data_IF_635938228576
#
_entry.id   IF_635938228576
#
_cell.length_a   1.000
_cell.length_b   1.000
_cell.length_c   1.000
_cell.angle_alpha   90.00
_cell.angle_beta   90.00
_cell.angle_gamma   90.00
#
_symmetry.space_group_name_H-M   'P 1'
#
loop_
_entity.id
_entity.type
_entity.pdbx_description
1 polymer ?
#
# COMPACT_ATOMS: atom_id res chain seq x y z
N UNK A 1 29.55 11.75 25.93
CA UNK A 1 28.63 12.86 25.16
C UNK A 1 29.15 12.44 23.74
N UNK A 2 28.53 11.47 22.73
CA UNK A 2 29.49 12.10 21.57
C UNK A 2 28.30 12.58 20.74
N UNK A 3 28.66 13.29 19.74
CA UNK A 3 28.16 14.39 18.48
C UNK A 3 27.65 13.50 17.78
N UNK A 4 26.22 13.62 17.71
CA UNK A 4 25.64 12.85 16.41
C UNK A 4 25.61 13.51 15.07
N UNK A 5 26.36 12.59 13.90
CA UNK A 5 27.10 13.33 12.56
C UNK A 5 25.23 13.12 11.89
N UNK A 6 24.65 13.80 11.55
CA UNK A 6 24.23 14.36 10.23
C UNK A 6 24.88 14.62 8.90
N UNK A 7 24.65 13.59 8.06
CA UNK A 7 24.93 13.49 6.78
C UNK A 7 23.81 14.07 5.72
N UNK A 8 23.85 15.92 5.83
CA UNK A 8 23.13 16.40 4.31
C UNK A 8 23.48 15.78 3.30
N UNK A 9 22.84 14.89 2.46
CA UNK A 9 23.03 14.87 1.25
C UNK A 9 22.48 15.60 -0.17
N UNK A 10 23.87 16.60 -0.16
CA UNK A 10 23.63 17.79 -1.52
C UNK A 10 23.36 17.09 -2.87
N UNK A 11 22.28 17.11 -3.25
CA UNK A 11 22.25 16.73 -4.66
C UNK A 11 22.62 17.85 -5.54
N UNK A 12 23.80 18.05 -6.46
CA UNK A 12 24.26 18.83 -7.41
C UNK A 12 23.85 18.25 -8.59
N UNK A 13 22.61 18.97 -9.10
CA UNK A 13 22.04 18.71 -10.80
C UNK A 13 23.66 19.27 -11.71
N UNK A 14 24.24 18.77 -12.35
CA UNK A 14 24.90 19.24 -13.34
C UNK A 14 24.40 19.00 -14.72
N UNK A 15 23.67 19.86 -15.35
CA UNK A 15 23.12 19.97 -16.58
C UNK A 15 24.48 19.83 -18.03
N UNK A 16 24.21 18.68 -18.76
CA UNK A 16 24.97 18.66 -19.98
C UNK A 16 23.84 18.77 -21.43
N UNK A 17 24.53 19.75 -22.27
CA UNK A 17 23.54 19.49 -23.20
C UNK A 17 24.37 18.49 -24.63
N UNK A 18 23.73 17.21 -24.27
CA UNK A 18 24.10 15.88 -25.30
C UNK A 18 22.79 15.61 -26.28
N UNK A 19 23.06 16.66 -27.48
CA UNK A 19 22.19 16.65 -28.37
C UNK A 19 23.40 15.40 -29.00
N UNK A 20 22.78 14.07 -28.95
CA UNK A 20 23.00 13.11 -29.79
C UNK A 20 21.60 12.25 -30.55
N UNK A 21 21.49 12.60 -31.26
CA UNK A 21 20.79 11.44 -32.34
C UNK A 21 21.36 9.95 -32.74
N UNK A 22 20.61 9.36 -31.71
CA UNK A 22 20.51 7.65 -31.45
C UNK A 22 19.11 7.16 -32.15
N UNK A 23 18.92 6.14 -32.57
CA UNK A 23 18.27 5.41 -33.16
C UNK A 23 17.91 4.62 -32.15
N UNK A 24 16.81 4.96 -31.04
CA UNK A 24 16.82 4.37 -29.87
C UNK A 24 15.97 3.15 -30.33
N UNK A 25 16.90 1.61 -30.22
CA UNK A 25 16.48 0.94 -30.04
C UNK A 25 15.55 0.96 -28.19
N UNK A 26 14.40 0.91 -28.32
CA UNK A 26 14.04 0.94 -27.15
C UNK A 26 14.81 -0.39 -26.16
N UNK A 27 14.96 0.20 -25.39
CA UNK A 27 15.51 -1.47 -24.19
C UNK A 27 14.57 -1.82 -24.01
N UNK A 28 13.85 -3.21 -24.08
CA UNK A 28 13.24 -3.90 -23.24
C UNK A 28 13.71 -4.05 -21.88
N UNK A 29 13.27 -2.78 -21.25
CA UNK A 29 13.62 -2.73 -19.97
C UNK A 29 12.69 -3.70 -19.22
N UNK A 30 13.30 -5.06 -18.68
CA UNK A 30 13.02 -6.30 -17.90
C UNK A 30 12.53 -5.19 -16.66
N UNK A 31 11.45 -5.32 -16.70
CA UNK A 31 10.42 -4.72 -14.82
C UNK A 31 11.71 -5.20 -14.13
N UNK A 32 11.74 -4.56 -13.30
CA UNK A 32 12.73 -4.97 -12.03
C UNK A 32 11.91 -5.81 -10.66
N UNK A 33 10.24 -5.31 -10.77
CA UNK A 33 9.28 -6.40 -10.27
C UNK A 33 8.50 -6.56 -10.91
N UNK A 34 7.55 -7.52 -11.12
CA UNK A 34 6.44 -8.79 -11.72
C UNK A 34 5.50 -7.45 -11.48
N UNK A 35 5.29 -7.62 -9.88
CA UNK A 35 4.14 -7.32 -9.75
C UNK A 35 4.34 -6.11 -8.54
N UNK A 36 3.45 -5.59 -7.59
CA UNK A 36 3.27 -4.67 -6.85
C UNK A 36 2.29 -5.20 -5.78
N UNK A 37 2.08 -5.53 -4.79
CA UNK A 37 1.43 -5.97 -3.49
C UNK A 37 1.81 -5.14 -2.38
N UNK A 38 0.46 -4.86 -2.02
CA UNK A 38 0.33 -3.36 -1.20
C UNK A 38 -0.67 -3.79 0.35
N UNK A 39 -0.40 -3.70 1.73
CA UNK A 39 -0.89 -3.73 2.72
C UNK A 39 -0.90 -2.80 3.59
N UNK A 40 -2.15 -2.18 4.02
CA UNK A 40 -2.04 -0.95 5.12
C UNK A 40 -3.33 -0.61 5.21
N UNK A 41 -3.09 0.87 5.52
CA UNK A 41 -4.15 1.67 5.79
C UNK A 41 -4.50 2.66 4.93
N UNK A 42 -5.01 3.98 4.79
CA UNK A 42 -5.67 5.39 4.33
C UNK A 42 -4.29 5.67 3.14
N UNK A 43 -3.05 5.35 3.86
CA UNK A 43 -2.16 5.81 2.74
C UNK A 43 -1.70 5.33 1.84
N UNK A 44 -2.44 4.08 1.73
CA UNK A 44 -2.27 2.94 0.17
C UNK A 44 -3.87 1.96 0.63
N UNK A 45 -5.13 2.35 0.56
CA UNK A 45 -6.41 2.04 -0.14
C UNK A 45 -6.84 2.81 -1.03
N UNK A 46 -6.34 2.22 -2.14
CA UNK A 46 -7.29 3.07 -3.29
C UNK A 46 -8.59 3.03 -3.44
N UNK A 47 -9.36 2.46 -2.58
CA UNK A 47 -10.71 2.41 -2.76
C UNK A 47 -11.31 0.80 -2.17
N UNK A 48 -11.09 0.05 -1.35
CA UNK A 48 -11.01 -1.14 -1.03
C UNK A 48 -12.56 -0.84 -0.18
N UNK A 49 -12.73 0.29 0.54
CA UNK A 49 -13.19 1.18 1.69
C UNK A 49 -15.13 1.06 0.42
N UNK A 50 -14.69 1.03 -0.47
CA UNK A 50 -15.78 1.22 -1.34
C UNK A 50 -16.30 0.44 -1.03
N UNK A 51 -16.21 -0.81 -1.22
CA UNK A 51 -16.76 -2.19 -1.32
C UNK A 51 -17.29 -2.90 0.39
N UNK A 52 -17.07 -2.42 1.29
CA UNK A 52 -17.50 -2.37 2.61
C UNK A 52 -18.20 -1.67 2.91
N UNK A 53 -19.25 -2.19 4.39
CA UNK A 53 -20.03 -1.10 5.13
C UNK A 53 -19.27 -0.16 6.13
N UNK A 54 -18.38 0.89 5.76
CA UNK A 54 -17.82 1.89 6.71
C UNK A 54 -18.72 2.87 6.19
N UNK A 55 -18.06 3.97 7.12
CA UNK A 55 -17.97 5.31 6.40
C UNK A 55 -16.83 5.77 6.56
N UNK A 56 -15.68 5.44 6.66
CA UNK A 56 -14.48 5.53 6.01
C UNK A 56 -14.02 5.40 4.61
N UNK A 57 -14.96 5.89 4.07
CA UNK A 57 -14.88 5.95 2.35
C UNK A 57 -13.88 7.48 2.03
N UNK A 58 -13.38 7.41 0.94
CA UNK A 58 -13.20 9.01 0.13
C UNK A 58 -13.63 9.02 -1.26
N UNK A 59 -14.73 8.07 -1.51
CA UNK A 59 -15.50 8.11 -2.84
C UNK A 59 -16.37 9.50 -3.10
N UNK A 60 -15.89 10.48 -2.82
CA UNK A 60 -16.77 11.76 -2.70
C UNK A 60 -15.78 12.87 -2.65
N UNK A 61 -16.04 14.64 -2.84
CA UNK A 61 -15.81 15.00 -2.84
C UNK A 61 -15.09 16.16 -1.52
N UNK A 62 -14.14 16.41 -1.44
CA UNK A 62 -13.17 17.24 -2.15
C UNK A 62 -11.94 15.99 -2.67
N UNK A 63 -12.19 14.92 -1.90
CA UNK A 63 -11.48 13.97 -2.72
C UNK A 63 -10.95 13.35 -4.34
N UNK A 64 -9.96 13.22 -4.57
CA UNK A 64 -9.87 13.07 -6.10
C UNK A 64 -9.83 14.35 -7.23
N UNK A 65 -9.58 15.64 -6.47
CA UNK A 65 -9.63 16.63 -7.28
C UNK A 65 -8.90 16.82 -8.48
N UNK A 66 -7.63 16.30 -7.83
CA UNK A 66 -6.04 16.44 -8.44
C UNK A 66 -6.03 15.10 -9.39
N UNK A 67 -7.09 13.83 -9.04
CA UNK A 67 -6.58 12.52 -9.88
C UNK A 67 -7.23 12.61 -11.27
N UNK A 68 -6.62 11.86 -12.14
CA UNK A 68 -6.57 11.96 -13.81
C UNK A 68 -8.16 12.07 -13.76
N UNK A 69 -8.98 12.59 -14.47
CA UNK A 69 -10.39 12.20 -14.52
C UNK A 69 -11.23 13.58 -13.68
N UNK A 70 -10.55 13.33 -12.61
CA UNK A 70 -11.32 14.39 -11.02
C UNK A 70 -12.11 13.46 -10.51
N UNK A 71 -11.99 12.46 -10.45
CA UNK A 71 -12.62 11.40 -9.68
C UNK A 71 -12.71 10.98 -8.40
N UNK A 72 -13.38 10.88 -7.97
CA UNK A 72 -12.96 10.62 -6.17
C UNK A 72 -13.11 8.76 -6.11
N UNK A 73 -12.07 8.52 -6.38
CA UNK A 73 -11.92 6.52 -6.73
C UNK A 73 -12.00 6.05 -4.88
N UNK A 74 -12.16 6.73 -3.96
CA UNK A 74 -11.78 6.36 -2.77
C UNK A 74 -9.96 6.07 -1.93
N UNK A 75 -9.53 6.89 -3.13
CA UNK A 75 -8.30 7.18 -2.33
C UNK A 75 -8.15 8.37 -1.70
N UNK A 76 -7.60 8.38 -0.30
CA UNK A 76 -7.91 9.21 0.85
C UNK A 76 -6.70 10.16 0.30
N UNK A 77 -6.68 10.91 -0.72
CA UNK A 77 -6.07 11.83 -1.71
C UNK A 77 -6.64 12.88 -2.37
N UNK A 78 -6.51 13.78 -2.66
CA UNK A 78 -6.93 15.03 -3.60
C UNK A 78 -6.46 14.06 -5.49
N UNK A 79 -5.03 13.19 -5.05
CA UNK A 79 -4.78 12.83 -6.57
C UNK A 79 -4.15 11.17 -6.15
N UNK A 80 -3.14 10.70 -6.98
CA UNK A 80 -2.54 9.70 -6.88
C UNK A 80 -1.78 9.19 -5.13
N UNK A 81 -1.84 7.85 -5.04
CA UNK A 81 -1.22 7.77 -3.80
C UNK A 81 0.36 7.00 -3.40
N UNK A 82 0.98 7.17 -3.14
CA UNK A 82 2.44 6.67 -3.40
C UNK A 82 2.49 5.42 -3.62
N UNK A 83 2.05 4.62 -3.42
CA UNK A 83 1.89 3.08 -4.37
C UNK A 83 1.86 3.46 -5.58
N UNK A 84 1.11 4.07 -6.57
CA UNK A 84 0.34 4.79 -7.67
C UNK A 84 1.51 5.41 -8.20
N UNK A 85 2.27 6.47 -7.58
CA UNK A 85 3.85 6.56 -8.09
C UNK A 85 4.50 5.79 -7.78
N UNK A 86 4.88 4.89 -7.43
CA UNK A 86 6.10 4.02 -7.13
C UNK A 86 5.80 2.82 -8.27
N UNK A 87 4.59 2.69 -8.40
CA UNK A 87 4.50 1.39 -9.39
C UNK A 87 4.73 2.02 -10.27
N UNK A 88 4.30 3.35 -11.04
CA UNK A 88 3.95 3.91 -12.36
C UNK A 88 6.28 4.10 -12.74
N UNK A 89 6.55 4.99 -11.74
CA UNK A 89 7.97 5.04 -12.16
C UNK A 89 8.55 3.79 -11.96
N UNK A 90 7.99 2.32 -11.70
CA UNK A 90 8.99 1.05 -11.61
C UNK A 90 8.83 0.37 -12.60
N UNK A 91 7.60 1.16 -13.54
CA UNK A 91 7.21 0.53 -14.91
C UNK A 91 6.36 -0.87 -14.95
N UNK A 92 6.00 -1.08 -13.51
CA UNK A 92 4.92 -2.10 -13.57
C UNK A 92 3.35 -1.83 -13.93
N UNK A 93 2.73 -0.94 -13.71
CA UNK A 93 1.76 -0.13 -13.34
C UNK A 93 1.34 1.28 -12.95
N UNK A 94 0.18 1.53 -14.32
CA UNK A 94 0.17 3.67 -13.98
C UNK A 94 -0.45 3.75 -12.45
N UNK A 95 -1.72 2.48 -12.09
CA UNK A 95 -2.63 2.67 -10.55
C UNK A 95 -2.49 1.54 -10.44
N UNK A 96 -2.07 1.79 -8.71
CA UNK A 96 -2.96 0.50 -7.87
C UNK A 96 -4.32 0.17 -7.86
N UNK A 97 -4.72 -0.92 -7.98
CA UNK A 97 -6.81 -1.32 -8.49
C UNK A 97 -6.64 -1.34 -6.50
N UNK A 98 -8.00 -1.81 -6.33
CA UNK A 98 -8.37 -1.71 -5.09
C UNK A 98 -8.77 -3.84 -4.91
N UNK A 99 -8.07 -4.18 -4.42
CA UNK A 99 -8.32 -5.90 -4.47
C UNK A 99 -9.91 -6.05 -4.39
N UNK A 100 -10.68 -5.41 -4.17
CA UNK A 100 -12.34 -5.53 -3.56
C UNK A 100 -12.74 -5.09 -4.95
N UNK A 101 -12.72 -4.40 -5.76
CA UNK A 101 -12.92 -4.03 -7.02
C UNK A 101 -13.73 -5.40 -8.00
N UNK A 102 -15.05 -5.28 -7.82
CA UNK A 102 -15.28 -6.61 -8.79
C UNK A 102 -15.00 -6.55 -10.54
N UNK A 103 -14.36 -4.85 -10.82
CA UNK A 103 -14.30 -4.87 -12.50
C UNK A 103 -12.61 -5.51 -12.30
N UNK A 104 -12.10 -6.06 -11.33
CA UNK A 104 -10.16 -6.17 -11.58
C UNK A 104 -10.28 -7.12 -12.81
N UNK A 105 -9.65 -6.98 -13.47
CA UNK A 105 -9.16 -7.68 -14.65
C UNK A 105 -7.87 -8.37 -14.29
N UNK A 106 -7.82 -9.42 -15.21
CA UNK A 106 -7.12 -10.25 -14.96
C UNK A 106 -5.21 -10.20 -15.25
N UNK A 107 -5.30 -9.06 -16.13
CA UNK A 107 -4.09 -8.41 -16.21
C UNK A 107 -3.85 -7.53 -14.82
N UNK A 108 -4.67 -6.99 -13.81
CA UNK A 108 -4.61 -6.13 -13.11
C UNK A 108 -4.17 -7.48 -12.10
N UNK A 109 -4.58 -8.56 -12.05
CA UNK A 109 -3.63 -9.30 -10.56
C UNK A 109 -2.65 -9.89 -10.86
N UNK A 110 -2.26 -10.12 -12.51
CA UNK A 110 -0.86 -10.26 -12.81
C UNK A 110 0.18 -9.54 -12.43
N UNK A 111 -0.20 -8.42 -12.53
CA UNK A 111 1.22 -6.86 -11.89
C UNK A 111 0.70 -6.27 -10.45
N UNK A 112 -0.32 -6.80 -9.97
CA UNK A 112 0.11 -6.57 -8.10
C UNK A 112 -1.76 -5.57 -7.88
N UNK A 113 -1.97 -5.73 -6.78
CA UNK A 113 -3.27 -4.62 -6.30
C UNK A 113 -2.83 -4.79 -4.38
N UNK A 114 -3.97 -3.38 -4.27
CA UNK A 114 -3.64 -3.63 -2.99
C UNK A 114 -4.67 -3.74 -2.42
N UNK A 115 -4.45 -4.46 -1.03
CA UNK A 115 -5.26 -5.03 -0.02
C UNK A 115 -5.53 -3.65 0.92
N UNK A 116 -4.91 -3.13 1.19
CA UNK A 116 -5.00 -2.03 2.32
C UNK A 116 -6.67 -1.59 2.45
N UNK A 117 -7.00 -0.66 3.35
CA UNK A 117 -8.16 -0.69 4.02
C UNK A 117 -8.17 0.65 4.94
N UNK A 118 -8.70 2.08 4.95
CA UNK A 118 -8.57 3.13 5.79
C UNK A 118 -9.00 3.02 6.94
N UNK A 119 -8.45 3.64 7.61
CA UNK A 119 -8.90 3.40 9.28
C UNK A 119 -8.03 1.82 10.03
N UNK A 120 -7.70 1.32 9.02
CA UNK A 120 -6.68 -0.43 9.43
C UNK A 120 -5.54 0.37 10.51
N UNK A 121 -5.16 -0.66 11.50
CA UNK A 121 -4.09 -0.54 12.33
C UNK A 121 -3.54 -2.53 12.38
N UNK A 122 -2.42 -2.39 13.21
CA UNK A 122 -2.01 -3.64 13.77
C UNK A 122 -2.52 -4.25 14.96
N UNK A 123 -3.15 -3.02 16.17
CA UNK A 123 -4.28 -3.56 16.59
C UNK A 123 -5.53 -3.70 16.20
N UNK A 124 -6.37 -5.19 16.59
CA UNK A 124 -7.46 -5.49 15.45
C UNK A 124 -8.74 -3.93 16.52
N UNK A 125 -8.67 -3.87 17.57
CA UNK A 125 -9.29 -2.51 18.58
C UNK A 125 -9.52 -1.39 17.49
N UNK A 126 -8.62 -0.82 16.96
CA UNK A 126 -8.32 0.54 15.78
C UNK A 126 -9.04 -0.10 14.20
N UNK A 127 -9.20 -1.23 13.98
CA UNK A 127 -9.92 -1.67 12.53
C UNK A 127 -11.63 -1.63 13.11
N UNK A 128 -11.83 -2.40 14.63
CA UNK A 128 -13.40 -3.07 15.55
C UNK A 128 -14.01 -1.65 14.91
N UNK A 129 -13.07 -0.92 15.60
CA UNK A 129 -14.03 0.83 15.82
C UNK A 129 -14.49 1.30 14.73
N UNK A 130 -13.22 1.40 13.66
CA UNK A 130 -14.18 1.94 12.21
C UNK A 130 -14.36 0.99 11.26
N UNK A 131 -14.73 -0.12 11.56
CA UNK A 131 -15.87 -1.27 10.64
C UNK A 131 -14.72 -1.36 9.33
N UNK A 132 -13.63 -1.22 9.53
CA UNK A 132 -12.80 -1.80 8.31
C UNK A 132 -11.66 -3.22 8.35
N UNK A 133 -11.30 -3.06 7.15
CA UNK A 133 -10.67 -4.37 7.13
C UNK A 133 -9.20 -4.52 8.12
N UNK A 134 -9.47 -5.31 9.24
CA UNK A 134 -8.16 -5.81 10.10
C UNK A 134 -6.76 -6.05 8.94
N UNK A 135 -5.19 -5.76 9.30
CA UNK A 135 -4.22 -6.18 8.90
C UNK A 135 -4.25 -7.80 8.52
N UNK A 136 -5.32 -8.43 9.74
CA UNK A 136 -4.74 -9.76 9.96
C UNK A 136 -6.30 -10.10 8.30
N UNK A 137 -7.01 -9.67 8.49
CA UNK A 137 -7.82 -9.68 7.09
C UNK A 137 -7.37 -9.26 6.06
N UNK A 138 -6.48 -8.50 5.71
CA UNK A 138 -5.60 -8.23 4.66
C UNK A 138 -5.21 -9.55 4.11
N UNK A 139 -4.23 -10.38 4.93
CA UNK A 139 -3.89 -11.68 4.67
C UNK A 139 -5.02 -12.30 4.35
N UNK A 140 -5.87 -12.50 4.27
CA UNK A 140 -6.88 -13.46 3.94
C UNK A 140 -6.99 -12.93 2.61
N UNK A 141 -7.29 -11.72 2.22
CA UNK A 141 -7.53 -11.72 0.99
C UNK A 141 -6.75 -11.71 -0.52
N UNK A 142 -5.12 -11.70 0.60
CA UNK A 142 -4.08 -11.77 -0.56
C UNK A 142 -4.13 -13.63 -0.40
N UNK A 143 -4.26 -14.19 0.46
CA UNK A 143 -4.70 -15.62 0.08
C UNK A 143 -5.64 -16.22 -0.79
N UNK A 144 -6.89 -14.90 -1.10
CA UNK A 144 -7.77 -15.63 -1.91
C UNK A 144 -6.93 -14.31 -3.81
N UNK A 145 -6.18 -13.55 -3.52
CA UNK A 145 -5.19 -13.36 -4.20
C UNK A 145 -4.27 -14.06 -5.17
N UNK A 146 -3.88 -14.80 -4.34
CA UNK A 146 -2.65 -16.32 -4.82
C UNK A 146 -3.61 -16.88 -5.63
N UNK A 147 -4.89 -17.67 -4.73
CA UNK A 147 -5.35 -18.66 -5.72
C UNK A 147 -6.15 -18.31 -7.01
N UNK A 148 -6.40 -16.89 -6.88
CA UNK A 148 -7.05 -16.06 -8.46
C UNK A 148 -5.64 -16.30 -9.32
N UNK A 149 -5.11 -15.71 -8.94
CA UNK A 149 -3.34 -15.57 -9.59
C UNK A 149 -3.04 -17.12 -10.11
N UNK A 150 -3.14 -18.50 -9.38
CA UNK A 150 -2.76 -19.40 -9.83
C UNK A 150 -3.65 -20.31 -11.34
N UNK A 151 -5.06 -19.78 -10.76
CA UNK A 151 -6.34 -19.75 -12.28
C UNK A 151 -5.94 -19.37 -13.07
N UNK A 152 -5.14 -18.44 -13.02
CA UNK A 152 -5.08 -17.28 -14.51
C UNK A 152 -3.43 -17.76 -15.09
N UNK A 153 -2.80 -17.78 -14.21
CA UNK A 153 -1.39 -18.17 -14.69
C UNK A 153 -0.58 -19.26 -14.79
N UNK A 154 -1.40 -20.34 -13.59
CA UNK A 154 -1.16 -21.58 -13.13
C UNK A 154 0.34 -21.27 -12.08
N UNK A 155 0.45 -22.38 -11.22
CA UNK A 155 1.07 -22.37 -9.82
C UNK A 155 2.77 -21.75 -9.99
N UNK A 156 2.97 -22.32 -11.11
CA UNK A 156 4.85 -22.13 -11.26
C UNK A 156 4.97 -20.68 -11.62
N UNK A 157 4.17 -20.31 -12.58
CA UNK A 157 4.06 -18.47 -12.63
C UNK A 157 3.54 -17.58 -11.55
N UNK A 158 2.70 -17.87 -10.88
CA UNK A 158 1.85 -17.38 -9.96
C UNK A 158 3.19 -17.26 -9.08
N UNK A 159 3.55 -18.50 -8.88
CA UNK A 159 4.72 -18.12 -7.38
C UNK A 159 5.95 -17.65 -8.41
N UNK A 160 6.61 -17.98 -8.91
CA UNK A 160 7.51 -16.58 -9.95
C UNK A 160 6.81 -15.06 -9.84
N UNK A 161 5.95 -14.50 -10.14
CA UNK A 161 5.15 -13.48 -9.55
C UNK A 161 5.30 -12.98 -8.13
N UNK A 162 5.05 -14.15 -7.54
CA UNK A 162 4.98 -13.37 -6.22
C UNK A 162 6.48 -13.29 -5.62
N UNK A 163 7.12 -14.27 -5.74
CA UNK A 163 8.19 -14.38 -5.11
C UNK A 163 9.35 -13.43 -5.91
N UNK A 164 8.53 -12.54 -6.82
CA UNK A 164 9.67 -11.34 -7.63
C UNK A 164 8.83 -10.11 -7.26
N UNK A 165 7.81 -10.61 -6.38
CA UNK A 165 6.77 -9.33 -6.00
C UNK A 165 7.75 -8.13 -5.35
N UNK A 166 7.47 -6.40 -5.49
CA UNK A 166 7.65 -5.63 -4.46
C UNK A 166 6.81 -5.59 -3.78
N UNK A 167 6.51 -6.21 -2.45
CA UNK A 167 5.78 -5.57 -0.80
C UNK A 167 5.61 -4.10 -0.18
N UNK A 168 4.85 -3.47 0.01
CA UNK A 168 4.56 -2.31 0.71
C UNK A 168 3.93 -2.76 1.63
N UNK A 169 4.15 -2.52 2.93
CA UNK A 169 3.15 -2.00 4.00
C UNK A 169 3.27 -0.83 4.95
N UNK A 170 2.25 -0.31 4.69
CA UNK A 170 2.25 1.05 5.75
C UNK A 170 1.03 1.49 6.41
N UNK A 171 0.77 1.17 7.80
CA UNK A 171 -0.08 1.25 9.00
C UNK A 171 0.71 1.31 10.17
N UNK A 172 0.14 1.63 11.23
CA UNK A 172 0.39 2.19 12.48
C UNK A 172 -0.14 2.93 13.14
N UNK A 173 -0.02 3.95 12.42
CA UNK A 173 -0.46 5.51 13.07
C UNK A 173 -1.98 5.96 13.31
N UNK A 174 -2.98 4.94 12.89
CA UNK A 174 -4.59 4.71 13.45
C UNK A 174 -4.26 3.70 14.52
N UNK A 175 -3.28 3.25 15.00
CA UNK A 175 -2.93 2.17 16.38
C UNK A 175 -2.67 3.56 17.74
N UNK A 176 -2.18 4.33 17.48
CA UNK A 176 -1.36 5.36 18.31
C UNK A 176 -2.71 6.36 18.70
N UNK A 177 -2.87 6.95 17.36
CA UNK A 177 -4.29 8.11 17.44
C UNK A 177 -5.11 7.42 17.87
N UNK A 178 -6.30 6.32 17.24
CA UNK A 178 -7.48 6.43 17.66
C UNK A 178 -7.82 5.67 19.12
N UNK A 179 -6.05 4.61 19.29
CA UNK A 179 -6.92 3.53 20.73
C UNK A 179 -5.49 4.20 21.60
N UNK A 180 -4.59 5.24 21.67
CA UNK A 180 -4.16 5.51 22.64
C UNK A 180 -4.07 7.33 23.16
N UNK A 181 -4.33 8.25 21.64
CA UNK A 181 -3.87 9.38 22.05
C UNK A 181 -5.92 10.09 22.28
N UNK A 182 -6.69 9.72 21.27
CA UNK A 182 -7.85 10.17 21.37
C UNK A 182 -9.16 9.58 21.99
N UNK A 183 -8.57 8.07 22.12
CA UNK A 183 -9.66 7.37 22.74
C UNK A 183 -8.51 6.36 24.02
N UNK A 184 -8.54 6.65 24.81
CA UNK A 184 -7.18 6.25 25.52
C UNK A 184 -7.24 4.65 26.31
N UNK A 185 -7.99 3.88 25.53
CA UNK A 185 -7.94 2.56 25.90
C UNK A 185 -6.81 1.74 26.19
N UNK A 186 -5.82 2.22 25.29
CA UNK A 186 -4.30 1.67 25.52
C UNK A 186 -3.70 2.04 26.41
N UNK A 187 -3.63 3.33 26.30
CA UNK A 187 -3.09 4.16 27.38
C UNK A 187 -3.47 3.77 28.79
N UNK A 188 -4.39 3.37 29.02
CA UNK A 188 -4.89 2.70 30.36
C UNK A 188 -4.54 1.58 30.26
N UNK A 189 -3.71 0.75 29.51
CA UNK A 189 -3.23 -0.47 29.53
C UNK A 189 -1.55 -0.64 29.80
N UNK A 190 -1.10 0.30 28.46
CA UNK A 190 -0.12 0.31 28.27
C UNK A 190 0.91 1.74 28.37
N UNK A 191 1.99 1.64 29.14
CA UNK A 191 2.90 2.75 28.82
C UNK A 191 3.00 2.89 27.05
N UNK A 192 3.38 4.20 26.92
CA UNK A 192 4.17 4.48 25.24
C UNK A 192 4.76 3.40 24.81
N UNK A 193 6.02 2.75 25.60
CA UNK A 193 6.83 1.85 25.09
C UNK A 193 6.57 0.93 25.07
N UNK A 194 5.49 -0.21 25.80
CA UNK A 194 4.80 -0.89 26.03
C UNK A 194 4.06 -1.38 24.61
N UNK A 195 2.80 -0.14 24.34
CA UNK A 195 2.25 0.10 23.31
C UNK A 195 3.25 -0.11 22.23
N UNK A 196 4.18 0.68 21.98
CA UNK A 196 4.99 0.62 21.04
C UNK A 196 5.38 -0.89 20.52
N UNK A 197 5.81 -2.24 21.60
CA UNK A 197 6.03 -2.82 21.63
C UNK A 197 5.27 -4.40 20.93
N UNK A 198 4.08 -3.39 21.64
CA UNK A 198 2.86 -4.69 21.19
C UNK A 198 2.33 -4.77 19.32
N UNK A 199 2.29 -3.02 19.32
CA UNK A 199 1.98 -2.95 17.70
C UNK A 199 3.66 -3.50 16.77
N UNK A 200 4.68 -3.15 17.48
CA UNK A 200 5.75 -4.20 16.41
C UNK A 200 5.76 -5.68 16.74
N UNK A 201 5.18 -6.19 17.69
CA UNK A 201 5.17 -7.77 17.57
C UNK A 201 3.75 -7.98 16.40
N UNK A 202 2.88 -7.30 16.45
CA UNK A 202 1.31 -7.44 15.54
C UNK A 202 2.66 -7.23 14.40
N UNK A 203 2.86 -6.26 13.98
CA UNK A 203 3.79 -6.39 12.37
C UNK A 203 4.61 -7.40 12.43
N UNK A 204 5.72 -7.80 13.21
CA UNK A 204 6.28 -8.52 13.30
C UNK A 204 5.50 -10.48 12.58
N UNK A 205 4.22 -10.74 13.60
CA UNK A 205 3.15 -11.55 12.71
C UNK A 205 3.20 -11.77 12.04
N UNK A 206 2.86 -10.52 10.67
CA UNK A 206 2.04 -10.04 9.58
C UNK A 206 3.16 -10.54 8.66
N UNK A 207 4.62 -9.92 9.04
CA UNK A 207 5.59 -10.19 7.91
C UNK A 207 5.79 -11.73 7.75
N UNK A 208 5.78 -12.50 8.94
CA UNK A 208 6.37 -14.02 8.69
C UNK A 208 5.06 -14.70 7.98
N UNK A 209 3.74 -14.05 7.23
CA UNK A 209 2.85 -14.63 6.26
C UNK A 209 2.87 -14.30 5.12
N UNK A 210 3.01 -12.95 5.24
CA UNK A 210 3.18 -12.36 3.60
C UNK A 210 4.37 -13.00 2.89
#
# INVERSE_FOLDING_TARGET
MAPANFIALAVHMIWLPLSRACNAVEPKTSRVFPAILIFGDSTVDPGNNNYIPTLFKANYNPYGRDFPGHIATGRFSNGKLIPDILASTLGIKELVPAFLDPMLSDGDLRTGVSFGSAGSGYDDLTASRSRVIPMLKQIDLFKNYIQRLERIVGEEKAKRILNGALVIVSAGSNDFILNFYDIPSRSLEFNISGYQAFVQNRLQSLIQVI
#
